data_IF_595858691365
#
_entry.id   IF_595858691365
#
_cell.length_a   1.000
_cell.length_b   1.000
_cell.length_c   1.000
_cell.angle_alpha   90.00
_cell.angle_beta   90.00
_cell.angle_gamma   90.00
#
_symmetry.space_group_name_H-M   'P 1'
#
loop_
_entity.id
_entity.type
_entity.pdbx_description
1 polymer ?
#
# COMPACT_ATOMS: atom_id res chain seq x y z
N UNK A 1 10.53 4.36 -33.25
CA UNK A 1 8.97 4.19 -31.95
C UNK A 1 8.77 4.86 -31.17
N UNK A 2 7.92 6.12 -31.60
CA UNK A 2 7.28 6.89 -31.13
C UNK A 2 6.29 6.06 -30.30
N UNK A 3 6.73 5.66 -28.62
CA UNK A 3 5.72 5.00 -27.73
C UNK A 3 5.56 6.29 -26.78
N UNK A 4 4.07 6.75 -27.19
CA UNK A 4 3.78 7.99 -26.38
C UNK A 4 3.62 7.34 -24.91
N UNK A 5 4.78 8.17 -24.42
CA UNK A 5 5.01 8.22 -22.94
C UNK A 5 3.68 8.26 -21.83
N UNK A 6 3.69 7.11 -20.99
CA UNK A 6 2.29 6.97 -20.46
C UNK A 6 2.27 6.13 -19.29
N UNK A 7 1.74 6.74 -18.01
CA UNK A 7 1.92 6.22 -16.85
C UNK A 7 0.69 5.00 -16.75
N UNK A 8 1.10 4.17 -16.53
CA UNK A 8 0.35 2.82 -16.67
C UNK A 8 -0.80 2.62 -15.43
N UNK A 9 -1.67 3.76 -14.66
CA UNK A 9 -2.21 3.85 -14.32
C UNK A 9 -4.13 3.01 -14.56
N UNK A 10 -4.27 1.46 -13.65
CA UNK A 10 -5.64 0.92 -14.15
C UNK A 10 -6.44 0.42 -13.32
N UNK A 11 -6.08 1.32 -11.99
CA UNK A 11 -6.90 0.54 -10.64
C UNK A 11 -7.11 1.53 -9.66
N UNK A 12 -7.99 1.67 -8.76
CA UNK A 12 -7.76 2.78 -7.79
C UNK A 12 -6.47 2.43 -7.14
N UNK A 13 -6.21 0.97 -6.33
CA UNK A 13 -4.73 0.43 -5.87
C UNK A 13 -3.76 1.07 -6.98
N UNK A 14 -3.40 1.16 -8.02
CA UNK A 14 -2.80 2.54 -8.65
C UNK A 14 -2.61 3.44 -8.71
N UNK A 15 -3.67 4.00 -8.35
CA UNK A 15 -3.80 5.32 -8.00
C UNK A 15 -3.50 6.10 -7.05
N UNK A 16 -3.52 5.22 -5.72
CA UNK A 16 -3.41 5.16 -4.35
C UNK A 16 -1.41 5.25 -4.70
N UNK A 17 -1.40 4.21 -5.11
CA UNK A 17 0.27 3.99 -5.18
C UNK A 17 0.80 5.26 -5.64
N UNK A 18 0.40 6.01 -6.87
CA UNK A 18 1.76 6.36 -7.96
C UNK A 18 1.08 7.54 -6.80
N UNK A 19 -0.20 8.22 -6.11
CA UNK A 19 0.05 9.63 -5.70
C UNK A 19 0.65 9.66 -4.21
N UNK A 20 0.85 8.41 -3.79
CA UNK A 20 1.94 8.49 -2.26
C UNK A 20 3.50 8.59 -3.10
N UNK A 21 3.92 7.72 -4.34
CA UNK A 21 5.24 8.12 -5.33
C UNK A 21 5.63 9.67 -5.23
N UNK A 22 4.55 10.17 -5.96
CA UNK A 22 5.04 11.56 -6.29
C UNK A 22 4.21 12.75 -5.00
N UNK A 23 3.84 12.36 -4.00
CA UNK A 23 3.49 13.13 -3.07
C UNK A 23 2.71 14.47 -3.89
N UNK A 24 3.61 15.77 -3.26
CA UNK A 24 3.34 16.74 -3.60
C UNK A 24 4.07 17.19 -4.77
N UNK A 25 3.84 16.67 -5.68
CA UNK A 25 4.99 16.66 -6.74
C UNK A 25 4.51 17.93 -7.60
N UNK A 26 5.55 18.57 -8.69
CA UNK A 26 5.50 20.07 -9.00
C UNK A 26 4.52 19.71 -10.25
N UNK A 27 4.22 18.61 -10.71
CA UNK A 27 3.24 18.50 -11.75
C UNK A 27 1.48 18.46 -11.71
N UNK A 28 1.19 18.11 -10.16
CA UNK A 28 0.42 18.25 -9.93
C UNK A 28 -0.34 20.11 -9.30
N UNK A 29 0.84 20.26 -8.52
CA UNK A 29 0.80 21.79 -8.08
C UNK A 29 0.94 22.78 -9.48
N UNK A 30 1.27 22.10 -10.87
CA UNK A 30 1.42 22.93 -11.52
C UNK A 30 0.11 23.16 -12.40
N UNK A 31 -1.02 21.90 -12.17
CA UNK A 31 -1.99 21.38 -13.01
C UNK A 31 -2.88 21.99 -12.86
N UNK A 32 -2.57 22.54 -11.24
CA UNK A 32 -3.93 23.32 -10.32
C UNK A 32 -3.81 24.80 -10.59
N UNK A 33 -2.57 25.08 -10.84
CA UNK A 33 -2.38 26.82 -11.61
C UNK A 33 -2.47 26.93 -13.05
N UNK A 34 -1.82 26.33 -13.91
CA UNK A 34 -1.28 26.25 -14.81
C UNK A 34 -2.47 27.34 -15.96
N UNK A 35 -2.21 27.81 -16.71
CA UNK A 35 -3.41 28.41 -17.83
C UNK A 35 -3.36 27.83 -18.85
N UNK A 36 -3.16 26.30 -19.09
CA UNK A 36 -2.78 25.77 -20.32
C UNK A 36 -4.14 25.28 -20.23
N UNK A 37 -4.90 24.86 -21.65
CA UNK A 37 -6.10 24.13 -21.82
C UNK A 37 -5.75 22.74 -21.40
N UNK A 38 -6.76 22.55 -20.41
CA UNK A 38 -7.18 21.18 -19.57
C UNK A 38 -8.16 20.45 -20.70
N UNK A 39 -8.25 18.99 -20.25
CA UNK A 39 -9.00 18.46 -21.11
C UNK A 39 -9.71 17.81 -19.42
N UNK A 40 -9.35 17.63 -18.38
CA UNK A 40 -9.96 16.85 -17.14
C UNK A 40 -9.79 18.06 -15.99
N UNK A 41 -10.60 17.94 -15.30
CA UNK A 41 -10.47 18.95 -13.99
C UNK A 41 -9.78 18.07 -13.18
N UNK A 42 -9.08 19.01 -12.36
CA UNK A 42 -8.20 18.42 -11.16
C UNK A 42 -8.83 17.68 -10.54
N UNK A 43 -9.96 17.62 -9.56
CA UNK A 43 -10.52 16.98 -8.78
C UNK A 43 -10.55 15.63 -9.50
N UNK A 44 -10.51 15.07 -10.57
CA UNK A 44 -10.57 13.76 -11.24
C UNK A 44 -9.47 12.79 -10.97
N UNK A 45 -7.92 14.18 -10.45
CA UNK A 45 -6.84 13.01 -9.97
C UNK A 45 -7.17 12.14 -8.41
N UNK A 46 -8.48 13.34 -7.55
CA UNK A 46 -8.67 12.43 -6.19
C UNK A 46 -10.11 12.28 -6.22
N UNK A 47 -10.62 11.74 -7.51
CA UNK A 47 -11.89 10.94 -7.35
C UNK A 47 -11.77 9.16 -7.32
N UNK A 48 -13.20 9.20 -7.51
CA UNK A 48 -13.39 7.51 -7.32
C UNK A 48 -13.27 6.97 -8.62
N UNK A 49 -13.18 7.70 -10.16
CA UNK A 49 -13.19 7.23 -10.72
C UNK A 49 -11.58 6.99 -11.59
N UNK A 50 -11.03 6.05 -11.72
CA UNK A 50 -9.60 5.52 -11.66
C UNK A 50 -9.51 5.56 -13.20
N UNK A 51 -10.05 5.75 -14.21
CA UNK A 51 -9.88 6.04 -15.27
C UNK A 51 -9.92 7.59 -15.58
N UNK A 52 -10.38 8.17 -15.23
CA UNK A 52 -10.50 9.73 -15.40
C UNK A 52 -9.51 10.25 -14.47
N UNK A 53 -9.26 9.36 -13.31
CA UNK A 53 -7.52 9.94 -12.19
C UNK A 53 -6.61 9.46 -13.79
N UNK A 54 -6.96 8.64 -14.29
CA UNK A 54 -5.18 8.32 -14.79
C UNK A 54 -5.24 8.84 -16.18
N UNK A 55 -6.24 9.39 -16.60
CA UNK A 55 -6.60 10.60 -18.13
C UNK A 55 -5.97 11.75 -17.39
N UNK A 56 -6.45 12.10 -16.16
CA UNK A 56 -6.26 13.50 -15.54
C UNK A 56 -4.56 14.04 -15.24
N UNK A 57 -4.28 12.49 -14.38
CA UNK A 57 -2.42 12.38 -14.31
C UNK A 57 -1.84 12.65 -15.28
N UNK A 58 -2.14 11.83 -16.19
CA UNK A 58 -1.15 11.68 -17.43
C UNK A 58 -1.59 13.21 -18.02
N UNK A 59 -2.36 13.65 -18.03
CA UNK A 59 -2.59 14.86 -19.03
C UNK A 59 -1.50 15.93 -17.83
N UNK A 60 -1.35 15.85 -16.16
CA UNK A 60 -1.19 16.65 -15.45
C UNK A 60 0.57 16.88 -15.82
N UNK A 61 0.97 15.88 -16.16
CA UNK A 61 2.42 15.01 -16.30
C UNK A 61 2.81 15.74 -17.52
N UNK A 62 1.98 15.23 -18.60
CA UNK A 62 2.62 16.11 -19.89
C UNK A 62 2.58 17.67 -20.14
N UNK A 63 1.38 18.15 -19.16
CA UNK A 63 1.46 19.79 -19.57
C UNK A 63 3.24 20.10 -19.19
N UNK A 64 3.62 19.80 -17.75
CA UNK A 64 4.81 20.23 -17.31
C UNK A 64 6.17 19.42 -18.22
N UNK A 65 5.34 18.49 -18.07
CA UNK A 65 7.25 17.18 -18.61
C UNK A 65 7.15 16.94 -20.21
N UNK A 66 6.15 17.35 -20.66
CA UNK A 66 6.20 16.77 -22.58
C UNK A 66 6.35 15.53 -22.30
N UNK A 67 7.23 15.67 -23.93
CA UNK A 67 7.33 13.69 -23.74
C UNK A 67 9.05 13.65 -23.21
N UNK A 68 9.96 14.59 -21.91
CA UNK A 68 10.82 14.38 -22.07
C UNK A 68 11.00 13.26 -21.16
N UNK A 69 12.37 12.97 -20.68
CA UNK A 69 13.15 11.82 -20.08
C UNK A 69 12.48 11.88 -18.11
N UNK A 70 12.29 13.03 -17.76
CA UNK A 70 11.60 12.73 -16.35
C UNK A 70 10.30 12.64 -16.32
N UNK A 71 9.41 12.23 -17.86
CA UNK A 71 7.95 11.73 -17.80
C UNK A 71 8.02 10.24 -17.60
N UNK A 72 9.60 9.67 -18.48
CA UNK A 72 10.04 8.52 -18.66
C UNK A 72 10.08 7.84 -17.07
N UNK A 73 11.25 8.54 -16.56
CA UNK A 73 11.29 8.28 -15.33
C UNK A 73 10.33 7.92 -14.30
N UNK A 74 9.56 8.93 -14.38
CA UNK A 74 7.96 8.32 -13.66
C UNK A 74 7.41 7.14 -13.88
N UNK A 75 7.12 7.08 -15.38
CA UNK A 75 6.51 6.04 -15.74
C UNK A 75 7.54 4.58 -15.31
N UNK A 76 8.26 4.60 -15.67
CA UNK A 76 9.25 3.27 -15.78
C UNK A 76 9.58 3.26 -13.58
N UNK A 77 9.55 4.01 -13.04
CA UNK A 77 9.32 3.95 -11.43
C UNK A 77 8.33 3.43 -11.36
N UNK A 78 7.24 3.74 -11.75
CA UNK A 78 5.79 3.11 -11.18
C UNK A 78 6.02 2.02 -11.60
N UNK A 79 6.07 1.68 -13.33
CA UNK A 79 5.93 0.34 -13.47
C UNK A 79 6.77 -0.33 -12.49
N UNK A 80 8.08 -0.06 -11.88
CA UNK A 80 8.67 -1.69 -10.81
C UNK A 80 8.12 -1.18 -9.94
N UNK A 81 7.74 -0.36 -9.32
CA UNK A 81 6.85 -0.18 -8.19
C UNK A 81 5.66 -1.30 -8.58
N UNK A 82 4.99 -1.25 -9.34
CA UNK A 82 3.76 -2.70 -9.38
C UNK A 82 4.56 -3.26 -9.71
N UNK A 83 5.48 -4.01 -10.43
CA UNK A 83 5.90 -5.48 -10.47
C UNK A 83 6.57 -5.86 -9.05
N UNK A 84 6.37 -4.81 -8.02
CA UNK A 84 6.64 -5.18 -6.36
C UNK A 84 5.26 -5.72 -5.65
N UNK A 85 4.24 -5.23 -6.45
CA UNK A 85 3.08 -5.92 -5.36
C UNK A 85 2.72 -7.14 -5.02
N UNK A 86 2.11 -7.36 -3.81
CA UNK A 86 1.68 -8.40 -3.68
C UNK A 86 0.05 -8.42 -4.61
N UNK A 87 -0.07 -9.76 -5.15
CA UNK A 87 -1.19 -10.02 -5.52
C UNK A 87 -2.68 -9.95 -4.71
N UNK A 88 -3.93 -9.55 -5.41
CA UNK A 88 -4.90 -9.54 -4.32
C UNK A 88 -5.20 -10.11 -3.51
N UNK A 89 -4.81 -11.27 -4.55
CA UNK A 89 -5.21 -12.57 -3.85
C UNK A 89 -4.59 -13.05 -2.34
N UNK A 90 -3.42 -12.48 -2.50
CA UNK A 90 -3.01 -12.83 -0.50
C UNK A 90 -3.37 -11.91 0.19
N UNK A 91 -4.10 -10.80 -0.28
CA UNK A 91 -5.02 -10.14 0.76
C UNK A 91 -6.67 -10.81 1.26
N UNK A 92 -6.77 -11.99 0.72
CA UNK A 92 -8.11 -12.69 0.68
C UNK A 92 -8.51 -13.33 2.68
N UNK A 93 -7.88 -13.96 3.03
CA UNK A 93 -7.55 -14.53 4.00
C UNK A 93 -8.20 -13.64 4.97
N UNK A 94 -7.58 -12.41 5.62
CA UNK A 94 -8.59 -11.59 6.40
C UNK A 94 -9.31 -10.76 6.21
N UNK A 95 -9.71 -10.36 5.39
CA UNK A 95 -10.53 -9.49 4.29
C UNK A 95 -12.02 -9.73 5.00
N UNK A 96 -12.13 -10.78 5.13
CA UNK A 96 -13.61 -11.41 5.74
C UNK A 96 -13.93 -11.31 6.99
N UNK A 97 -12.77 -11.30 7.89
CA UNK A 97 -12.55 -11.59 9.09
C UNK A 97 -12.42 -10.30 10.59
N UNK A 98 -13.49 -9.84 10.56
CA UNK A 98 -12.56 -8.59 11.48
C UNK A 98 -11.48 -8.44 12.15
N UNK A 99 -11.46 -9.32 12.95
CA UNK A 99 -10.40 -10.03 14.01
C UNK A 99 -8.88 -10.56 13.44
N UNK A 100 -9.32 -10.87 11.90
CA UNK A 100 -8.06 -11.46 11.63
C UNK A 100 -7.33 -10.46 11.04
N UNK A 101 -8.33 -9.29 10.34
CA UNK A 101 -7.68 -7.84 10.09
C UNK A 101 -7.08 -6.89 10.72
N UNK A 102 -7.49 -7.21 12.07
CA UNK A 102 -7.24 -6.85 12.89
C UNK A 102 -6.16 -6.85 13.21
N UNK A 103 -6.05 -7.82 13.63
CA UNK A 103 -4.58 -8.80 13.94
C UNK A 103 -3.61 -8.57 12.87
N UNK A 104 -3.93 -8.58 11.34
CA UNK A 104 -3.28 -8.32 10.66
C UNK A 104 -1.99 -6.93 10.52
N UNK A 105 -3.27 -6.00 10.76
CA UNK A 105 -3.18 -4.35 10.89
C UNK A 105 -2.15 -4.03 12.12
N UNK A 106 -2.23 -4.90 13.41
CA UNK A 106 -1.78 -4.46 14.52
C UNK A 106 -0.39 -5.38 14.33
N UNK A 107 -0.21 -6.28 13.53
CA UNK A 107 1.22 -6.79 13.41
C UNK A 107 2.06 -5.97 12.34
N UNK A 108 1.70 -5.44 11.51
CA UNK A 108 2.23 -4.29 10.32
C UNK A 108 3.04 -3.13 11.19
N UNK A 109 1.65 -2.61 12.01
CA UNK A 109 1.74 -1.89 12.87
C UNK A 109 3.09 -1.25 13.81
N UNK A 110 3.24 -2.48 14.35
CA UNK A 110 4.88 -2.43 15.02
C UNK A 110 5.48 -3.23 14.10
N UNK A 111 5.72 -3.85 12.98
CA UNK A 111 6.80 -4.35 12.06
C UNK A 111 8.08 -3.81 11.99
N UNK A 112 9.06 -4.39 13.15
CA UNK A 112 10.59 -3.40 12.96
C UNK A 112 10.90 -5.17 13.16
N UNK A 113 12.52 -4.49 12.82
CA UNK A 113 13.75 -5.55 13.33
C UNK A 113 14.08 -5.65 14.90
N UNK A 114 13.60 -4.22 15.03
CA UNK A 114 13.26 -3.83 16.52
C UNK A 114 12.31 -4.47 17.85
N UNK A 115 11.53 -5.37 16.87
CA UNK A 115 10.42 -5.89 17.80
C UNK A 115 10.40 -7.03 17.44
N UNK A 116 11.59 -7.73 17.06
CA UNK A 116 11.69 -8.98 16.46
C UNK A 116 11.13 -10.02 17.76
N UNK A 117 11.66 -9.34 18.89
CA UNK A 117 11.14 -10.48 20.17
C UNK A 117 9.82 -9.51 20.51
N UNK A 118 8.90 -9.19 19.69
CA UNK A 118 6.99 -8.81 20.16
C UNK A 118 6.15 -10.29 19.86
N UNK A 119 7.15 -11.31 18.66
CA UNK A 119 6.46 -12.59 17.95
C UNK A 119 7.49 -13.42 19.19
N UNK A 120 7.79 -13.53 19.92
CA UNK A 120 7.79 -14.60 21.36
C UNK A 120 7.00 -14.06 22.06
N UNK A 121 5.93 -14.42 22.24
CA UNK A 121 5.10 -14.33 23.47
C UNK A 121 5.39 -14.95 25.02
N UNK A 122 6.60 -15.60 24.44
CA UNK A 122 6.86 -16.44 25.98
C UNK A 122 7.51 -15.83 27.30
N UNK A 123 7.82 -14.45 27.09
CA UNK A 123 8.95 -13.96 27.87
C UNK A 123 8.37 -12.77 28.35
N UNK A 124 8.21 -12.83 30.16
CA UNK A 124 8.24 -11.56 30.91
C UNK A 124 8.88 -10.44 30.73
N UNK A 125 9.87 -10.18 29.76
CA UNK A 125 10.42 -8.98 29.58
C UNK A 125 9.22 -7.67 29.30
N UNK A 126 9.62 -6.44 29.96
CA UNK A 126 9.39 -4.97 29.66
C UNK A 126 9.26 -4.95 28.17
N UNK A 127 8.33 -5.05 27.17
CA UNK A 127 8.15 -5.14 25.98
C UNK A 127 8.32 -3.69 25.72
N UNK A 128 9.27 -3.14 25.33
CA UNK A 128 9.33 -1.61 24.61
C UNK A 128 8.94 -1.52 23.74
N UNK A 129 8.26 -1.35 23.07
CA UNK A 129 7.39 -1.02 21.72
C UNK A 129 8.34 0.06 21.28
N UNK A 130 9.09 -0.04 19.89
CA UNK A 130 9.57 0.60 19.30
C UNK A 130 8.69 1.70 18.35
N UNK A 131 8.46 3.33 18.55
CA UNK A 131 7.47 3.74 17.87
C UNK A 131 7.62 3.91 16.75
N UNK A 132 9.17 4.06 15.82
CA UNK A 132 9.22 4.67 14.60
C UNK A 132 9.14 3.47 13.87
N UNK A 133 8.06 3.05 13.08
CA UNK A 133 8.29 1.54 12.65
C UNK A 133 8.12 1.73 11.25
N UNK A 134 7.82 1.22 9.83
CA UNK A 134 7.64 1.31 8.76
C UNK A 134 6.16 1.94 7.95
N UNK A 135 5.36 1.72 8.86
CA UNK A 135 3.77 1.98 9.34
C UNK A 135 3.71 2.97 9.07
N UNK A 136 4.65 3.97 10.73
CA UNK A 136 4.61 5.09 10.97
C UNK A 136 4.68 6.13 9.98
N UNK A 137 5.65 5.53 8.89
CA UNK A 137 6.61 6.52 7.48
C UNK A 137 5.29 6.23 6.32
N UNK A 138 4.62 4.86 6.54
CA UNK A 138 3.89 4.84 5.08
C UNK A 138 2.53 4.82 5.03
N UNK A 139 1.66 4.89 6.01
CA UNK A 139 0.64 5.36 6.91
C UNK A 139 0.22 6.30 7.08
N UNK A 140 -1.14 7.14 6.33
CA UNK A 140 -1.49 8.11 7.00
C UNK A 140 -2.40 7.94 8.43
N UNK A 141 -3.21 6.72 8.14
CA UNK A 141 -4.19 6.41 9.20
C UNK A 141 -3.39 5.97 9.90
N UNK A 142 -2.94 6.50 11.14
CA UNK A 142 -2.42 5.66 12.56
C UNK A 142 -3.26 4.73 13.03
N UNK A 143 -4.63 4.89 13.00
CA UNK A 143 -5.31 4.25 13.78
C UNK A 143 -6.74 3.99 13.24
N UNK A 144 -6.94 3.30 12.45
CA UNK A 144 -8.42 2.90 11.17
C UNK A 144 -9.48 2.41 11.93
N UNK A 145 -10.61 2.81 12.14
CA UNK A 145 -11.20 3.00 13.26
C UNK A 145 -12.45 1.92 12.20
N UNK A 146 -12.24 1.66 11.26
CA UNK A 146 -13.37 0.76 10.11
C UNK A 146 -12.47 -0.39 9.70
N UNK A 147 -13.07 -1.66 9.42
CA UNK A 147 -12.38 -2.71 8.56
C UNK A 147 -12.19 -2.07 7.33
N UNK A 148 -12.70 -1.42 6.53
CA UNK A 148 -12.55 -1.39 5.14
C UNK A 148 -10.97 -0.18 5.46
N UNK A 149 -11.09 1.06 6.55
CA UNK A 149 -9.83 1.24 6.59
C UNK A 149 -8.73 0.73 7.12
N UNK A 150 -8.84 -0.36 7.67
CA UNK A 150 -8.03 -1.86 8.15
C UNK A 150 -7.15 -2.46 6.84
N UNK A 151 -8.28 -2.67 6.14
CA UNK A 151 -7.78 -3.18 4.80
C UNK A 151 -6.86 -2.43 3.92
N UNK A 152 -7.87 -1.08 3.73
CA UNK A 152 -6.23 -0.18 2.90
C UNK A 152 -5.08 0.25 3.62
N UNK A 153 -5.30 0.05 4.91
CA UNK A 153 -3.77 0.07 5.51
C UNK A 153 -2.80 -0.72 5.55
N UNK A 154 -3.37 -1.87 5.44
CA UNK A 154 -2.74 -3.32 4.81
C UNK A 154 -2.04 -3.30 3.76
N UNK A 155 -3.24 -2.80 2.51
CA UNK A 155 -2.64 -2.79 1.26
C UNK A 155 -1.77 -2.48 1.25
N UNK A 156 -1.64 -0.54 1.23
CA UNK A 156 -0.85 0.61 1.41
C UNK A 156 0.38 0.28 2.06
N UNK A 157 0.43 -0.62 3.29
CA UNK A 157 2.37 -0.96 3.87
C UNK A 157 2.93 -1.88 2.80
N UNK A 158 2.37 -2.92 2.07
CA UNK A 158 2.79 -3.76 1.12
C UNK A 158 3.22 -2.58 0.20
N UNK A 159 2.60 -2.25 -0.31
CA UNK A 159 2.69 -1.05 -1.71
C UNK A 159 3.10 -0.17 -1.62
N UNK A 160 3.52 0.36 -0.63
CA UNK A 160 4.57 1.69 0.12
C UNK A 160 5.67 0.61 -0.06
N UNK A 161 5.74 -0.39 0.46
CA UNK A 161 7.30 -0.60 1.39
C UNK A 161 8.47 -1.18 0.41
N UNK A 162 9.68 -0.76 0.06
CA UNK A 162 10.61 -0.72 -0.61
C UNK A 162 11.17 -2.69 -0.57
N UNK A 163 10.14 -2.82 0.00
CA UNK A 163 10.65 -4.74 -0.36
C UNK A 163 10.64 -5.04 -1.32
N UNK A 164 11.27 -6.30 -1.51
CA UNK A 164 10.75 -6.96 -3.25
C UNK A 164 9.40 -7.79 -3.16
N UNK A 165 9.27 -8.12 -3.76
CA UNK A 165 8.17 -9.35 -4.07
C UNK A 165 8.20 -10.73 -2.93
N UNK A 166 9.39 -11.08 -2.92
CA UNK A 166 9.63 -12.16 -1.87
C UNK A 166 9.50 -11.97 -0.74
N UNK A 167 10.21 -10.85 -0.05
CA UNK A 167 10.32 -10.26 0.91
C UNK A 167 8.75 -10.20 1.33
N UNK A 168 7.91 -9.56 0.57
CA UNK A 168 6.43 -9.18 1.06
C UNK A 168 5.83 -10.36 1.41
N UNK A 169 5.56 -11.43 -0.04
CA UNK A 169 5.06 -12.62 0.67
C UNK A 169 5.17 -13.38 1.90
N UNK A 170 7.12 -13.74 2.22
CA UNK A 170 7.28 -13.84 3.42
C UNK A 170 6.63 -13.64 4.67
N UNK A 171 6.59 -12.24 4.80
CA UNK A 171 5.66 -11.44 5.87
C UNK A 171 4.27 -11.47 5.68
N UNK A 172 3.81 -11.34 4.50
CA UNK A 172 2.20 -12.15 4.53
C UNK A 172 1.80 -13.49 4.80
N UNK A 173 2.85 -14.41 4.28
CA UNK A 173 3.14 -15.66 5.02
C UNK A 173 3.13 -15.59 6.57
N UNK A 174 4.30 -15.12 7.28
CA UNK A 174 4.28 -14.82 9.04
C UNK A 174 2.88 -14.58 9.26
N UNK A 175 2.73 -13.52 8.97
CA UNK A 175 1.72 -13.20 9.59
C UNK A 175 0.46 -14.02 9.88
N UNK A 176 0.11 -14.90 8.52
CA UNK A 176 -0.79 -15.84 8.63
C UNK A 176 -0.67 -16.98 9.20
N UNK A 177 0.87 -17.28 9.32
CA UNK A 177 0.86 -18.29 10.16
C UNK A 177 0.67 -18.17 11.79
N UNK A 178 0.51 -17.06 12.25
CA UNK A 178 0.78 -16.45 13.69
C UNK A 178 -0.30 -16.18 13.91
N UNK A 179 -1.51 -15.85 12.93
CA UNK A 179 -2.86 -15.96 13.23
C UNK A 179 -3.30 -17.31 12.88
N UNK A 180 -3.08 -18.45 12.10
CA UNK A 180 -3.79 -19.67 12.37
C UNK A 180 -3.16 -20.33 13.26
N UNK A 181 -1.50 -19.99 14.18
CA UNK A 181 -1.31 -20.69 15.56
C UNK A 181 -2.44 -20.00 16.60
N UNK A 182 -2.63 -18.87 16.60
CA UNK A 182 -3.28 -18.00 17.74
C UNK A 182 -4.79 -18.36 17.86
N UNK A 183 -5.18 -18.39 16.45
CA UNK A 183 -6.66 -18.20 16.68
C UNK A 183 -7.48 -19.09 17.03
N UNK A 184 -8.86 -19.11 17.57
CA UNK A 184 -9.33 -20.26 18.41
C UNK A 184 -10.02 -20.93 17.64
N UNK A 185 -9.65 -21.16 16.50
CA UNK A 185 -10.07 -22.47 15.13
C UNK A 185 -9.05 -23.21 15.48
N UNK A 186 -7.73 -23.09 15.60
CA UNK A 186 -6.52 -24.00 15.72
C UNK A 186 -7.23 -25.30 17.51
N UNK A 187 -7.24 -24.07 18.44
CA UNK A 187 -7.49 -24.77 19.49
C UNK A 187 -8.61 -25.66 19.74
N UNK A 188 -9.44 -25.14 18.75
CA UNK A 188 -10.84 -25.99 18.74
C UNK A 188 -10.23 -27.71 17.67
N UNK A 189 -9.72 -27.34 16.81
CA UNK A 189 -9.29 -28.65 15.96
C UNK A 189 -8.16 -29.74 17.21
N UNK A 190 -7.47 -29.06 18.13
CA UNK A 190 -6.60 -29.86 19.11
C UNK A 190 -7.34 -30.01 20.27
N UNK A 191 -8.84 -29.69 20.23
CA UNK A 191 -10.11 -29.72 21.72
C UNK A 191 -10.30 -31.52 21.35
N UNK A 192 -10.58 -31.82 19.86
CA UNK A 192 -11.51 -32.77 19.65
C UNK A 192 -10.36 -34.29 18.95
N UNK A 193 -9.26 -34.28 19.27
CA UNK A 193 -8.49 -35.31 19.25
C UNK A 193 -7.85 -35.69 20.84
N UNK A 194 -8.08 -34.92 21.92
CA UNK A 194 -8.27 -35.47 23.29
C UNK A 194 -9.31 -36.11 23.86
#
# INVERSE_FOLDING_TARGET
MNRKMWIDIKTKRDVRLFLWMVRNDVAIENYRQTKEVKTYHLNHIYGEDCNLAALAINEAFRILYKDSDELFSYAYRFKKAKEALLPIKEFGWFKRSNDACYFAWAYIRVFSNKNSSLSNFGDNQILTVHTRTPYHRFIKIQYPVSHRERIECIEDFFDRSHMDLSSKLSIMSDIRYEWDRHSPISNWVAAKEK
#
